data_IF_899449004921
#
_entry.id   IF_899449004921
#
_cell.length_a   1.000
_cell.length_b   1.000
_cell.length_c   1.000
_cell.angle_alpha   90.00
_cell.angle_beta   90.00
_cell.angle_gamma   90.00
#
_symmetry.space_group_name_H-M   'P 1'
#
loop_
_entity.id
_entity.type
_entity.pdbx_description
1 polymer ?
#
# COMPACT_ATOMS: atom_id res chain seq x y z
N UNK A 1 -20.32 -0.12 13.59
CA UNK A 1 -20.88 -1.09 12.22
C UNK A 1 -21.26 -2.66 12.01
N UNK A 2 -21.98 -2.55 11.22
CA UNK A 2 -23.35 -4.07 11.57
C UNK A 2 -22.15 -4.98 10.07
N UNK A 3 -22.73 -6.27 9.93
CA UNK A 3 -21.67 -6.80 9.16
C UNK A 3 -22.42 -6.61 7.55
N UNK A 4 -23.51 -6.42 7.71
CA UNK A 4 -24.08 -5.96 6.21
C UNK A 4 -23.64 -4.72 5.72
N UNK A 5 -22.90 -3.79 6.40
CA UNK A 5 -21.80 -2.77 6.17
C UNK A 5 -20.65 -2.89 6.01
N UNK A 6 -19.77 -3.72 6.72
CA UNK A 6 -18.64 -4.13 7.05
C UNK A 6 -18.16 -5.17 5.87
N UNK A 7 -18.48 -5.94 5.45
CA UNK A 7 -17.94 -6.91 4.51
C UNK A 7 -18.37 -6.19 3.78
N UNK A 8 -19.30 -5.90 2.32
CA UNK A 8 -18.99 -5.06 1.29
C UNK A 8 -17.20 -3.86 1.79
N UNK A 9 -17.62 -2.89 2.21
CA UNK A 9 -16.18 -2.28 2.56
C UNK A 9 -15.04 -3.04 2.54
N UNK A 10 -14.84 -4.43 3.66
CA UNK A 10 -13.74 -5.06 3.52
C UNK A 10 -13.28 -5.54 2.34
N UNK A 11 -14.36 -5.59 1.44
CA UNK A 11 -14.47 -6.42 -0.39
C UNK A 11 -13.70 -5.22 -0.92
N UNK A 12 -14.27 -4.04 -0.72
CA UNK A 12 -14.20 -2.93 -1.85
C UNK A 12 -12.73 -2.14 -1.35
N UNK A 13 -12.30 -2.04 0.04
CA UNK A 13 -10.88 -1.59 0.13
C UNK A 13 -9.70 -2.59 -0.18
N UNK A 14 -10.15 -3.94 -0.07
CA UNK A 14 -9.58 -4.84 -0.52
C UNK A 14 -9.33 -4.71 -2.16
N UNK A 15 -10.38 -4.53 -2.61
CA UNK A 15 -10.28 -4.69 -3.93
C UNK A 15 -8.93 -3.44 -4.82
N UNK A 16 -9.27 -2.20 -4.00
CA UNK A 16 -8.96 -1.20 -4.44
C UNK A 16 -7.17 -1.06 -3.44
N UNK A 17 -6.61 -2.16 -2.46
CA UNK A 17 -5.35 -2.12 -1.85
C UNK A 17 -4.72 -2.76 -3.35
N UNK A 18 -5.48 -3.94 -4.04
CA UNK A 18 -4.33 -4.80 -4.72
C UNK A 18 -4.65 -3.81 -6.13
N UNK A 19 -5.63 -2.93 -6.50
CA UNK A 19 -5.45 -2.02 -7.73
C UNK A 19 -3.89 -1.13 -7.47
N UNK A 20 -4.12 -0.42 -6.22
CA UNK A 20 -2.92 0.26 -5.55
C UNK A 20 -1.42 -0.10 -6.19
N UNK A 21 -1.67 -1.73 -4.99
CA UNK A 21 -0.45 -2.59 -4.87
C UNK A 21 0.33 -2.83 -6.38
N UNK A 22 -0.59 -3.57 -7.07
CA UNK A 22 -0.60 -4.23 -8.42
C UNK A 22 -0.57 -3.72 -9.53
N UNK A 23 -1.93 -3.29 -10.05
CA UNK A 23 -1.98 -2.32 -11.47
C UNK A 23 -1.03 -0.84 -11.81
N UNK A 24 -0.97 -0.57 -10.92
CA UNK A 24 -0.43 0.88 -10.87
C UNK A 24 1.13 0.69 -10.49
N UNK A 25 1.45 -0.49 -10.02
CA UNK A 25 3.01 -0.72 -9.64
C UNK A 25 4.06 -1.22 -11.03
N UNK A 26 4.48 -0.26 -11.37
CA UNK A 26 5.32 -0.95 -12.55
C UNK A 26 6.79 -1.88 -11.80
N UNK A 27 6.89 -2.50 -13.09
CA UNK A 27 7.89 -3.74 -12.89
C UNK A 27 9.28 -3.15 -12.49
N UNK A 28 9.64 -1.69 -13.58
CA UNK A 28 10.89 -0.92 -12.59
C UNK A 28 10.43 -0.12 -11.25
N UNK A 29 9.32 0.04 -10.44
CA UNK A 29 8.95 0.39 -9.07
C UNK A 29 8.95 -1.04 -7.92
N UNK A 30 8.84 -1.87 -8.70
CA UNK A 30 8.97 -3.24 -7.79
C UNK A 30 10.35 -3.59 -7.44
N UNK A 31 11.51 -3.31 -8.73
CA UNK A 31 12.96 -3.83 -8.76
C UNK A 31 13.26 -2.92 -7.86
N UNK A 32 12.86 -2.04 -7.97
CA UNK A 32 13.97 -0.68 -7.85
C UNK A 32 14.08 -0.18 -6.20
N UNK A 33 12.90 -0.46 -5.93
CA UNK A 33 12.32 -0.47 -4.25
C UNK A 33 12.99 -1.39 -3.59
N UNK A 34 13.17 -2.38 -4.20
CA UNK A 34 13.78 -3.97 -3.21
C UNK A 34 15.06 -4.49 -4.31
N UNK A 35 16.03 -3.97 -4.18
CA UNK A 35 17.29 -4.68 -5.14
C UNK A 35 17.61 -5.74 -4.35
N UNK A 36 17.61 -6.57 -5.62
CA UNK A 36 17.67 -7.68 -5.67
C UNK A 36 19.23 -7.99 -5.16
N UNK A 37 20.48 -7.45 -5.78
CA UNK A 37 21.68 -6.52 -5.38
C UNK A 37 21.80 -5.61 -4.40
N UNK A 38 22.01 -5.35 -3.16
CA UNK A 38 22.45 -3.94 -2.71
C UNK A 38 24.24 -3.01 -2.99
N UNK A 39 24.68 -4.14 -3.64
CA UNK A 39 26.01 -3.79 -3.87
C UNK A 39 26.19 -3.39 -5.51
N UNK A 40 25.04 -3.75 -6.37
CA UNK A 40 24.75 -3.49 -7.74
C UNK A 40 24.91 -1.91 -7.99
N UNK A 41 26.04 -1.37 -8.86
CA UNK A 41 26.03 0.04 -9.08
C UNK A 41 24.70 0.30 -10.17
N UNK A 42 23.99 1.54 -9.26
CA UNK A 42 22.68 1.99 -10.12
C UNK A 42 23.23 2.93 -10.97
N UNK A 43 22.56 2.86 -12.33
CA UNK A 43 22.60 4.15 -13.14
C UNK A 43 22.60 5.47 -12.72
N UNK A 44 23.40 5.97 -13.06
CA UNK A 44 23.67 7.24 -12.89
C UNK A 44 22.47 8.22 -12.85
N UNK A 45 21.95 8.81 -12.13
CA UNK A 45 21.03 9.51 -12.34
C UNK A 45 19.41 8.99 -11.39
N UNK A 46 19.20 7.59 -11.27
CA UNK A 46 18.78 6.94 -10.85
C UNK A 46 18.10 7.15 -9.24
N UNK A 47 16.59 6.90 -9.25
CA UNK A 47 15.87 7.45 -7.41
C UNK A 47 17.17 6.38 -6.86
N UNK A 48 16.80 6.84 -5.45
CA UNK A 48 17.20 5.75 -3.93
C UNK A 48 16.14 4.98 -4.22
N UNK A 49 16.92 3.57 -3.47
CA UNK A 49 15.57 2.80 -3.44
C UNK A 49 14.72 3.02 -2.19
N UNK A 50 14.81 3.94 -1.10
CA UNK A 50 13.57 4.59 -0.17
C UNK A 50 12.92 5.79 -1.29
N UNK A 51 13.47 6.58 -1.90
CA UNK A 51 12.99 7.27 -2.91
C UNK A 51 11.71 6.84 -3.63
N UNK A 52 12.05 5.55 -4.57
CA UNK A 52 11.28 4.57 -5.00
C UNK A 52 10.55 4.45 -4.46
N UNK A 53 10.48 3.40 -2.92
CA UNK A 53 9.87 3.03 -2.27
C UNK A 53 8.48 4.21 -1.80
N UNK A 54 9.05 5.85 -1.49
CA UNK A 54 8.20 6.48 -1.18
C UNK A 54 7.04 6.63 -2.40
N UNK A 55 7.63 6.76 -3.92
CA UNK A 55 6.78 7.36 -5.05
C UNK A 55 5.74 5.75 -5.17
N UNK A 56 6.36 4.81 -4.68
CA UNK A 56 5.22 3.14 -4.53
C UNK A 56 4.31 3.82 -4.06
N UNK A 57 4.33 4.27 -2.62
CA UNK A 57 3.47 4.46 -1.29
C UNK A 57 2.31 5.46 -2.05
N UNK A 58 3.66 6.77 -2.87
CA UNK A 58 1.94 7.82 -2.56
C UNK A 58 1.13 7.47 -4.31
N UNK A 59 1.88 6.60 -4.99
CA UNK A 59 0.73 6.05 -5.74
C UNK A 59 -0.43 5.23 -5.50
N UNK A 60 0.00 4.53 -4.47
CA UNK A 60 -1.01 3.07 -4.25
C UNK A 60 -1.98 4.26 -2.84
N UNK A 61 -1.17 4.87 -2.03
CA UNK A 61 -2.17 6.35 -1.56
C UNK A 61 -3.26 6.51 -2.30
N UNK A 62 -2.42 7.54 -3.48
CA UNK A 62 -3.58 7.64 -4.40
C UNK A 62 -4.85 7.23 -4.99
N UNK A 63 -4.61 5.90 -5.17
CA UNK A 63 -5.62 4.93 -5.44
C UNK A 63 -6.58 4.88 -4.98
N UNK A 64 -6.26 5.17 -3.32
CA UNK A 64 -7.32 5.53 -2.10
C UNK A 64 -7.83 6.53 -1.96
N UNK A 65 -7.20 7.30 -2.36
CA UNK A 65 -8.31 9.00 -2.50
C UNK A 65 -8.57 9.09 -3.51
N UNK A 66 -8.49 8.53 -5.12
CA UNK A 66 -9.30 8.43 -6.33
C UNK A 66 -10.38 8.07 -6.21
N UNK A 67 -9.86 6.84 -5.58
CA UNK A 67 -11.29 5.60 -5.22
C UNK A 67 -12.41 6.22 -4.33
N UNK A 68 -12.35 6.84 -2.97
CA UNK A 68 -13.26 7.27 -2.61
C UNK A 68 -13.83 8.49 -3.28
N UNK A 69 -13.03 9.70 -3.35
CA UNK A 69 -13.82 10.64 -4.43
C UNK A 69 -14.41 9.79 -5.63
N UNK A 70 -14.11 9.07 -6.44
CA UNK A 70 -15.19 8.42 -7.42
C UNK A 70 -16.16 7.77 -7.37
N UNK A 71 -16.20 7.21 -5.68
CA UNK A 71 -17.62 6.14 -5.67
C UNK A 71 -18.40 6.83 -4.78
N UNK A 72 -18.11 7.98 -4.23
CA UNK A 72 -18.66 9.30 -3.25
C UNK A 72 -18.78 8.62 -2.03
N UNK A 73 -17.46 8.01 -1.52
CA UNK A 73 -17.36 7.43 -0.44
C UNK A 73 -16.69 8.52 0.88
N UNK A 74 -17.18 8.75 1.87
CA UNK A 74 -16.81 9.69 3.12
C UNK A 74 -16.02 9.06 3.74
N UNK A 75 -14.76 9.23 3.05
CA UNK A 75 -13.08 8.98 4.40
C UNK A 75 -12.72 9.37 4.93
N UNK A 76 -12.34 9.42 6.52
CA UNK A 76 -11.54 9.65 6.78
C UNK A 76 -10.04 10.22 6.63
N UNK A 77 -9.64 11.81 6.11
CA UNK A 77 -8.24 12.01 5.28
C UNK A 77 -7.30 11.76 6.76
N UNK A 78 -7.56 11.45 7.99
CA UNK A 78 -6.10 10.05 8.63
C UNK A 78 -6.29 8.96 8.42
N UNK A 79 -7.40 8.37 7.53
CA UNK A 79 -7.35 6.54 7.05
C UNK A 79 -6.43 6.98 6.04
N UNK A 80 -6.25 8.06 5.08
CA UNK A 80 -5.33 7.76 4.03
C UNK A 80 -3.64 8.24 4.42
N UNK A 81 -3.78 8.72 6.04
CA UNK A 81 -1.95 9.26 6.53
C UNK A 81 -1.71 7.53 6.68
N UNK A 82 -2.96 7.14 7.92
CA UNK A 82 -2.55 5.73 8.20
C UNK A 82 -1.87 4.60 7.42
N UNK A 83 -2.99 4.89 6.27
CA UNK A 83 -2.50 3.38 4.83
C UNK A 83 -1.48 4.00 4.27
N UNK A 84 -0.89 4.96 4.57
CA UNK A 84 0.36 5.59 3.09
C UNK A 84 1.51 5.22 4.33
N UNK A 85 1.35 5.52 6.00
CA UNK A 85 1.97 5.14 6.44
C UNK A 85 2.54 3.43 6.85
N UNK A 86 1.36 2.99 6.79
CA UNK A 86 1.16 1.37 7.54
C UNK A 86 2.22 0.59 5.80
N UNK A 87 1.70 0.84 4.86
CA UNK A 87 2.12 0.54 3.43
C UNK A 87 3.67 0.69 3.05
N UNK A 88 3.90 1.96 4.07
CA UNK A 88 6.14 2.52 3.74
C UNK A 88 6.58 1.56 4.68
N UNK A 89 6.25 1.33 6.08
CA UNK A 89 6.41 0.28 6.68
C UNK A 89 6.28 -0.87 6.50
N UNK A 90 5.69 -1.87 6.10
CA UNK A 90 5.36 -2.85 5.56
C UNK A 90 6.29 -3.09 4.66
N UNK A 91 6.13 -2.39 3.74
CA UNK A 91 7.06 -2.48 2.24
C UNK A 91 8.83 -1.90 2.55
N UNK A 92 8.67 -1.19 3.88
CA UNK A 92 10.21 -0.95 4.11
C UNK A 92 11.18 -2.17 4.88
N UNK A 93 10.05 -2.76 5.77
CA UNK A 93 10.50 -4.11 6.63
C UNK A 93 10.74 -5.19 5.55
N UNK A 94 9.70 -5.86 4.34
CA UNK A 94 9.98 -6.85 3.73
C UNK A 94 11.54 -6.37 2.63
N UNK A 95 11.54 -4.87 2.07
CA UNK A 95 12.90 -5.04 1.74
C UNK A 95 14.05 -4.45 2.06
N UNK A 96 14.00 -4.33 3.87
CA UNK A 96 15.33 -4.00 4.42
C UNK A 96 15.53 -5.21 5.21
N UNK A 97 14.69 -5.81 6.30
CA UNK A 97 14.39 -6.52 7.17
C UNK A 97 13.93 -8.14 6.27
N UNK A 98 13.59 -8.20 5.75
CA UNK A 98 13.11 -9.80 4.75
C UNK A 98 12.39 -10.50 5.83
N UNK A 99 12.04 -9.79 6.55
CA UNK A 99 10.98 -10.65 7.85
C UNK A 99 9.50 -10.90 6.90
N UNK A 100 9.29 -10.53 6.08
CA UNK A 100 8.22 -10.32 5.26
C UNK A 100 8.56 -11.01 4.02
N UNK A 101 8.47 -12.71 3.59
CA UNK A 101 9.15 -13.21 2.90
C UNK A 101 7.88 -14.01 1.97
N UNK A 102 7.02 -13.67 1.98
CA UNK A 102 6.03 -13.92 1.27
C UNK A 102 5.24 -12.85 0.84
N UNK A 103 4.40 -12.88 -0.54
CA UNK A 103 3.12 -11.94 -1.20
C UNK A 103 2.11 -12.21 0.09
N UNK A 104 1.22 -13.00 0.22
CA UNK A 104 0.14 -13.79 1.41
C UNK A 104 0.13 -13.10 2.59
N UNK A 105 1.75 -12.79 3.42
CA UNK A 105 2.16 -12.24 4.48
C UNK A 105 1.92 -11.00 4.21
N UNK A 106 2.95 -10.16 3.22
CA UNK A 106 2.74 -8.85 3.05
C UNK A 106 1.34 -8.18 2.78
N UNK A 107 0.44 -8.68 1.63
CA UNK A 107 -0.71 -8.41 1.71
C UNK A 107 -2.09 -8.49 2.71
N UNK A 108 -1.56 -9.57 3.82
CA UNK A 108 -1.94 -10.22 4.99
C UNK A 108 -2.55 -8.67 5.80
N UNK A 109 -0.80 -8.34 5.85
CA UNK A 109 -0.56 -7.47 6.53
C UNK A 109 -1.05 -5.68 6.44
N UNK A 110 -1.42 -5.88 5.07
CA UNK A 110 -2.27 -4.15 4.65
C UNK A 110 -3.27 -4.44 4.70
N UNK A 111 -4.03 -5.72 4.68
CA UNK A 111 -5.48 -5.82 4.71
C UNK A 111 -5.71 -5.36 6.46
N UNK A 112 -4.93 -6.18 7.18
CA UNK A 112 -5.07 -6.45 8.87
C UNK A 112 -5.28 -5.05 9.18
N UNK A 113 -4.54 -3.73 8.32
CA UNK A 113 -4.70 -2.36 8.49
C UNK A 113 -6.02 -1.61 8.15
N UNK A 114 -6.67 -2.01 7.02
CA UNK A 114 -8.32 -1.63 6.89
C UNK A 114 -9.58 -2.38 7.51
N UNK A 115 -8.73 -3.50 8.25
CA UNK A 115 -9.56 -3.59 9.18
C UNK A 115 -10.44 -2.64 10.39
N UNK A 116 -9.26 -2.67 10.89
CA UNK A 116 -9.82 -1.39 12.45
C UNK A 116 -10.38 0.21 11.48
N UNK A 117 -9.36 0.45 10.52
CA UNK A 117 -10.05 1.81 9.96
C UNK A 117 -11.29 1.57 9.61
N UNK A 118 -12.24 1.00 9.25
CA UNK A 118 -13.50 0.16 8.55
C UNK A 118 -14.32 -0.06 9.93
N UNK A 119 -14.13 -0.73 10.94
CA UNK A 119 -14.30 -1.32 12.19
C UNK A 119 -14.64 0.19 12.71
N UNK A 120 -13.73 1.21 12.85
CA UNK A 120 -13.88 2.50 13.10
C UNK A 120 -14.77 3.45 12.20
N UNK A 121 -15.50 3.15 11.29
CA UNK A 121 -16.07 3.88 10.02
C UNK A 121 -14.93 5.11 9.33
N UNK A 122 -13.48 5.16 9.79
CA UNK A 122 -12.94 5.44 9.09
C UNK A 122 -12.31 5.25 7.35
N UNK A 123 -13.00 4.22 7.13
CA UNK A 123 -13.03 3.92 5.53
C UNK A 123 -14.67 3.02 5.21
#
# INVERSE_FOLDING_TARGET
>A
MDWTTFLPALLTWSAIHFLGDFAFQSAWMATMKVPDDPQKPRPQGDPGPNEVLLYHCLMYTATFVIAAKAFGVDADPLAFAVIFLAHMVVDWHKARKRYVKTVWLDQSLHILTLVPLIALGWL
#
